data_IF_332418278377
#
_entry.id   IF_332418278377
#
_cell.length_a   1.000
_cell.length_b   1.000
_cell.length_c   1.000
_cell.angle_alpha   90.00
_cell.angle_beta   90.00
_cell.angle_gamma   90.00
#
_symmetry.space_group_name_H-M   'P 1'
#
loop_
_entity.id
_entity.type
_entity.pdbx_description
1 polymer ?
#
# COMPACT_ATOMS: atom_id res chain seq x y z
N UNK A 1 -26.02 5.83 3.09
CA UNK A 1 -25.22 4.74 3.83
C UNK A 1 -23.95 5.36 4.96
N UNK A 2 -24.46 4.81 5.60
CA UNK A 2 -23.21 5.68 6.62
C UNK A 2 -21.62 5.49 6.58
N UNK A 3 -20.64 5.67 6.09
CA UNK A 3 -19.50 5.65 5.92
C UNK A 3 -18.80 4.79 7.28
N UNK A 4 -19.33 3.71 7.32
CA UNK A 4 -17.95 3.38 8.80
C UNK A 4 -16.94 3.53 8.57
N UNK A 5 -16.25 4.37 9.59
CA UNK A 5 -14.94 4.26 10.07
C UNK A 5 -13.87 2.87 9.79
N UNK A 6 -13.10 3.41 9.04
CA UNK A 6 -11.94 2.40 9.30
C UNK A 6 -11.33 1.79 10.49
N UNK A 7 -11.15 2.87 11.27
CA UNK A 7 -10.36 2.94 12.50
C UNK A 7 -10.58 0.98 12.93
N UNK A 8 -11.75 0.70 13.39
CA UNK A 8 -11.38 -0.77 13.82
C UNK A 8 -10.67 -1.20 13.00
N UNK A 9 -10.51 -1.54 11.69
CA UNK A 9 -9.75 -2.36 10.78
C UNK A 9 -8.27 -2.16 11.08
N UNK A 10 -8.02 -0.43 11.16
CA UNK A 10 -6.66 0.13 11.31
C UNK A 10 -6.11 -0.82 12.92
N UNK A 11 -6.61 -0.98 13.39
CA UNK A 11 -6.24 -1.34 15.08
C UNK A 11 -6.03 -2.90 14.84
N UNK A 12 -6.65 -3.51 14.37
CA UNK A 12 -6.60 -4.91 14.03
C UNK A 12 -5.44 -5.07 13.27
N UNK A 13 -4.73 -4.08 12.02
CA UNK A 13 -3.44 -4.43 11.09
C UNK A 13 -2.63 -3.62 12.55
N UNK A 14 -2.72 -2.72 13.31
CA UNK A 14 -1.22 -2.82 14.05
C UNK A 14 -1.37 -3.76 15.29
N UNK A 15 -2.26 -4.23 15.91
CA UNK A 15 -2.43 -6.08 16.42
C UNK A 15 -1.16 -6.79 15.46
N UNK A 16 -1.99 -6.92 14.36
CA UNK A 16 -0.79 -7.86 13.60
C UNK A 16 0.66 -7.17 13.29
N UNK A 17 0.89 -6.10 13.69
CA UNK A 17 2.17 -5.88 13.32
C UNK A 17 2.78 -5.07 11.86
N UNK A 18 1.16 -5.00 11.39
CA UNK A 18 1.63 -4.10 9.92
C UNK A 18 1.42 -2.16 10.50
N UNK A 19 2.34 -1.19 9.76
CA UNK A 19 2.61 -0.14 9.93
C UNK A 19 1.32 0.68 8.91
N UNK A 20 0.43 1.03 9.35
CA UNK A 20 -0.56 1.67 8.87
C UNK A 20 -0.44 3.36 8.62
N UNK A 21 -0.87 3.89 7.63
CA UNK A 21 -1.14 5.01 7.46
C UNK A 21 -2.81 5.54 6.67
N UNK A 22 -3.19 6.46 7.03
CA UNK A 22 -4.31 7.38 6.54
C UNK A 22 -4.37 7.85 5.75
N UNK A 23 -5.58 7.64 4.25
CA UNK A 23 -5.03 7.94 2.62
C UNK A 23 -6.61 8.68 2.24
N UNK A 24 -6.79 9.79 0.98
CA UNK A 24 -7.57 10.19 1.06
C UNK A 24 -8.27 9.18 0.02
N UNK A 25 -9.41 9.43 -0.69
CA UNK A 25 -10.01 8.85 -2.05
C UNK A 25 -9.03 8.66 -3.13
N UNK A 26 -8.37 9.74 -3.16
CA UNK A 26 -7.11 9.50 -4.53
C UNK A 26 -5.95 8.37 -4.07
N UNK A 27 -6.19 8.26 -2.92
CA UNK A 27 -5.27 7.08 -2.60
C UNK A 27 -4.10 7.65 -1.68
N UNK A 28 -4.29 9.02 -1.74
CA UNK A 28 -2.78 10.04 -1.32
C UNK A 28 -2.88 9.33 0.17
N UNK A 29 -1.84 9.77 0.97
CA UNK A 29 -1.52 10.10 2.11
C UNK A 29 -2.07 11.59 2.86
N UNK A 30 -2.77 11.36 4.00
CA UNK A 30 -3.32 12.49 4.63
C UNK A 30 -2.40 12.93 5.38
N UNK A 31 -0.92 12.46 5.72
CA UNK A 31 -0.30 13.02 6.76
C UNK A 31 1.14 12.86 6.10
N UNK A 32 2.25 13.09 6.95
CA UNK A 32 3.45 12.65 6.56
C UNK A 32 3.80 11.47 6.82
N UNK A 33 4.00 10.43 5.93
CA UNK A 33 3.95 9.09 6.12
C UNK A 33 5.28 7.94 6.09
N UNK A 34 6.78 9.03 5.65
CA UNK A 34 7.72 8.64 5.27
C UNK A 34 8.38 7.78 6.27
N UNK A 35 8.33 8.81 8.20
CA UNK A 35 8.61 7.68 8.94
C UNK A 35 8.04 6.60 9.50
N UNK A 36 6.68 6.65 8.67
CA UNK A 36 6.55 5.38 9.33
C UNK A 36 6.69 4.04 8.14
N UNK A 37 7.78 4.05 7.59
CA UNK A 37 8.72 3.19 6.95
C UNK A 37 9.54 2.70 7.74
N UNK A 38 9.95 3.04 8.70
CA UNK A 38 10.94 2.88 9.71
C UNK A 38 10.66 2.55 11.49
N UNK A 39 9.50 3.00 11.78
CA UNK A 39 8.52 3.32 12.93
C UNK A 39 6.67 2.83 12.76
N UNK A 40 6.38 2.13 13.51
CA UNK A 40 4.92 1.91 13.50
C UNK A 40 4.36 3.03 14.27
N UNK A 41 2.95 3.18 13.31
CA UNK A 41 2.15 4.38 14.35
C UNK A 41 1.88 3.47 15.83
N UNK A 42 1.32 4.44 16.45
CA UNK A 42 0.42 4.25 17.73
C UNK A 42 -0.22 4.41 17.72
N UNK A 43 -1.45 3.83 18.74
CA UNK A 43 -2.59 3.47 18.60
C UNK A 43 -3.41 5.21 18.52
N UNK A 44 -2.90 5.69 19.54
CA UNK A 44 -3.52 7.15 20.05
C UNK A 44 -2.80 8.04 18.59
N UNK A 45 -2.03 7.66 17.74
CA UNK A 45 -1.38 8.78 16.49
C UNK A 45 -2.58 8.18 15.50
N UNK A 46 -3.00 6.96 15.35
CA UNK A 46 -4.19 6.55 14.49
C UNK A 46 -5.85 6.91 14.99
N UNK A 47 -5.92 7.02 16.49
CA UNK A 47 -7.26 7.44 16.58
C UNK A 47 -7.71 8.76 16.16
N UNK A 48 -6.38 9.56 16.62
CA UNK A 48 -6.45 11.03 16.16
C UNK A 48 -6.60 11.23 15.02
N UNK A 49 -6.08 10.39 14.06
CA UNK A 49 -5.83 11.00 12.53
C UNK A 49 -7.60 10.27 11.96
N UNK A 50 -7.94 9.28 12.60
CA UNK A 50 -9.63 9.23 12.20
C UNK A 50 -10.86 10.28 12.83
N UNK A 51 -10.42 10.90 13.56
CA UNK A 51 -11.20 11.72 14.39
C UNK A 51 -10.65 13.01 13.60
N UNK A 52 -9.32 13.34 13.45
CA UNK A 52 -9.63 14.36 12.14
C UNK A 52 -9.70 14.25 10.56
N UNK A 53 -9.74 13.23 10.22
CA UNK A 53 -9.91 12.57 8.97
C UNK A 53 -10.71 11.05 9.24
N UNK A 54 -12.61 11.57 9.67
CA UNK A 54 -13.33 10.39 9.51
C UNK A 54 -13.56 9.27 8.72
N UNK A 55 -13.47 10.14 7.51
CA UNK A 55 -13.59 9.11 5.94
C UNK A 55 -12.25 8.87 5.14
N UNK A 56 -11.22 8.34 5.82
CA UNK A 56 -10.07 8.24 5.24
C UNK A 56 -9.92 6.95 4.81
N UNK A 57 -9.54 6.61 4.17
CA UNK A 57 -9.28 5.19 3.74
C UNK A 57 -7.76 4.35 4.49
N UNK A 58 -7.37 3.30 4.33
CA UNK A 58 -6.81 2.98 5.10
C UNK A 58 -5.78 2.22 4.08
N UNK A 59 -4.14 2.67 4.26
CA UNK A 59 -3.42 2.61 3.59
C UNK A 59 -2.14 1.42 4.68
N UNK A 60 -1.99 0.48 3.87
CA UNK A 60 -0.63 -0.08 4.68
C UNK A 60 1.06 0.20 4.30
N UNK A 61 1.69 0.73 4.95
CA UNK A 61 3.32 0.78 4.17
C UNK A 61 3.93 -0.81 3.95
N UNK A 62 4.33 -0.62 3.07
CA UNK A 62 4.77 -2.32 3.08
C UNK A 62 6.60 -2.36 3.24
N UNK A 63 7.03 -3.66 2.51
CA UNK A 63 8.09 -3.39 3.28
C UNK A 63 8.63 -4.65 4.85
N UNK A 64 10.03 -4.06 4.86
CA UNK A 64 10.01 -4.81 6.69
C UNK A 64 9.37 -4.28 7.78
N UNK A 65 9.14 -3.15 7.47
CA UNK A 65 8.34 -2.71 8.90
C UNK A 65 6.92 -3.20 9.04
N UNK A 66 6.44 -3.88 7.70
CA UNK A 66 4.97 -4.53 7.91
C UNK A 66 5.38 -6.37 7.39
N UNK A 67 6.15 -6.62 7.44
CA UNK A 67 7.16 -8.01 6.57
C UNK A 67 5.52 -8.21 5.03
N UNK A 68 5.78 -7.03 4.67
CA UNK A 68 5.21 -7.54 3.39
C UNK A 68 5.61 -6.98 2.06
N UNK A 69 5.51 -7.68 0.95
CA UNK A 69 5.66 -7.58 -0.20
C UNK A 69 4.50 -7.83 -0.82
N UNK A 70 3.91 -6.73 -2.04
CA UNK A 70 2.63 -7.09 -2.64
C UNK A 70 2.51 -6.91 -3.80
N UNK A 71 2.36 -7.78 -4.45
CA UNK A 71 2.29 -7.95 -6.46
C UNK A 71 0.92 -7.14 -6.57
N UNK A 72 0.72 -5.62 -7.10
CA UNK A 72 -0.19 -5.30 -7.61
C UNK A 72 -0.15 -5.85 -9.25
N UNK A 73 -1.57 -6.26 -9.71
CA UNK A 73 -1.79 -6.42 -10.57
C UNK A 73 -3.21 -5.85 -11.25
N UNK A 74 -2.83 -4.94 -12.13
CA UNK A 74 -3.79 -3.86 -12.76
C UNK A 74 -5.09 -4.56 -13.28
N UNK A 75 -6.12 -4.24 -13.56
CA UNK A 75 -7.31 -5.04 -14.40
C UNK A 75 -7.32 -5.62 -15.66
N UNK A 76 -6.33 -4.94 -16.39
CA UNK A 76 -5.79 -5.43 -17.60
C UNK A 76 -4.57 -6.05 -18.03
N UNK A 77 -4.23 -6.25 -16.90
CA UNK A 77 -2.88 -7.30 -17.04
C UNK A 77 -3.18 -8.82 -16.80
N UNK A 78 -2.83 -10.19 -16.65
CA UNK A 78 -3.26 -10.94 -16.72
C UNK A 78 -3.53 -11.50 -14.93
N UNK A 79 -4.63 -11.48 -14.58
CA UNK A 79 -5.33 -11.77 -13.15
C UNK A 79 -4.83 -13.49 -12.74
N UNK A 80 -4.30 -14.06 -13.11
CA UNK A 80 -4.52 -15.31 -12.60
C UNK A 80 -2.86 -15.93 -13.01
N UNK A 81 -1.90 -14.56 -13.65
CA UNK A 81 -0.30 -14.95 -13.56
C UNK A 81 0.22 -15.52 -12.27
N UNK A 82 -0.37 -15.06 -10.87
CA UNK A 82 0.02 -15.23 -9.49
C UNK A 82 -0.95 -16.79 -9.36
N UNK A 83 0.03 -17.53 -8.80
CA UNK A 83 -0.91 -18.94 -8.83
C UNK A 83 -0.67 -19.49 -7.28
N UNK A 84 0.23 -18.55 -6.42
CA UNK A 84 0.15 -18.89 -4.71
C UNK A 84 -1.22 -18.34 -4.12
N UNK A 85 -1.74 -19.00 -3.17
CA UNK A 85 -2.74 -19.48 -2.16
C UNK A 85 -1.86 -18.66 -1.45
N UNK A 86 -2.10 -16.99 -1.06
CA UNK A 86 -2.46 -15.88 -0.51
C UNK A 86 -3.04 -14.94 -0.13
N UNK A 87 -3.05 -14.49 0.66
CA UNK A 87 -4.16 -12.79 0.87
C UNK A 87 -4.45 -12.36 -0.35
N UNK A 88 -5.38 -12.27 -0.76
CA UNK A 88 -5.60 -11.93 -2.46
C UNK A 88 -6.84 -10.81 -1.90
N UNK A 89 -6.40 -9.70 -2.41
CA UNK A 89 -7.46 -8.53 -2.44
C UNK A 89 -7.96 -7.59 -3.99
N UNK A 90 -9.24 -7.69 -4.22
CA UNK A 90 -9.94 -6.92 -5.20
C UNK A 90 -9.25 -5.38 -5.08
N UNK A 91 -8.62 -4.96 -5.90
CA UNK A 91 -8.66 -3.21 -6.07
C UNK A 91 -10.07 -2.42 -6.24
N UNK A 92 -10.25 -1.24 -6.12
CA UNK A 92 -11.21 -0.39 -6.66
C UNK A 92 -10.78 -0.10 -8.27
N UNK A 93 -9.86 -0.79 -8.65
CA UNK A 93 -9.83 -0.57 -10.29
C UNK A 93 -10.08 -2.12 -11.14
N UNK A 94 -10.69 -2.83 -10.29
CA UNK A 94 -10.91 -3.98 -10.61
C UNK A 94 -9.51 -5.14 -10.72
N UNK A 95 -8.88 -4.61 -10.72
CA UNK A 95 -7.32 -5.21 -10.40
C UNK A 95 -7.07 -6.17 -9.01
N UNK A 96 -6.37 -6.31 -8.86
CA UNK A 96 -5.85 -7.97 -7.48
C UNK A 96 -4.35 -7.45 -7.12
N UNK A 97 -4.58 -7.19 -5.67
CA UNK A 97 -3.17 -7.32 -4.55
C UNK A 97 -3.01 -8.40 -4.22
N UNK A 98 -1.97 -9.19 -4.52
CA UNK A 98 -1.08 -10.59 -4.23
C UNK A 98 -0.40 -10.29 -2.62
N UNK A 99 -0.69 -10.42 -1.12
CA UNK A 99 0.21 -10.26 -0.03
C UNK A 99 1.00 -11.88 -0.08
N UNK A 100 2.55 -10.84 0.35
CA UNK A 100 3.52 -12.14 0.11
C UNK A 100 4.12 -11.56 1.58
N UNK A 101 4.67 -12.27 2.46
CA UNK A 101 5.86 -11.86 3.37
C UNK A 101 6.86 -11.16 2.80
N UNK A 102 7.98 -10.31 3.29
CA UNK A 102 8.56 -9.51 3.09
C UNK A 102 9.68 -10.58 2.52
N UNK A 103 10.50 -10.00 1.07
CA UNK A 103 11.57 -10.55 0.45
C UNK A 103 12.16 -9.42 0.09
N UNK A 104 13.27 -9.31 0.38
CA UNK A 104 14.22 -8.72 0.64
C UNK A 104 15.12 -8.12 -0.91
N UNK A 105 14.51 -9.06 -2.01
CA UNK A 105 15.21 -8.95 -3.07
C UNK A 105 14.18 -8.06 -3.73
N UNK A 106 13.27 -7.54 -3.42
CA UNK A 106 12.06 -6.85 -4.27
C UNK A 106 12.43 -5.33 -3.41
N UNK A 107 12.51 -4.69 -3.90
CA UNK A 107 12.12 -2.77 -3.85
C UNK A 107 10.29 -2.57 -4.39
N UNK A 108 10.31 -1.23 -4.25
CA UNK A 108 9.38 -0.95 -5.22
C UNK A 108 9.61 -0.67 -6.55
N UNK A 109 8.57 -1.55 -7.26
CA UNK A 109 8.79 -1.39 -8.82
C UNK A 109 7.67 -0.83 -9.53
N UNK A 110 7.26 0.31 -10.51
CA UNK A 110 6.22 0.28 -10.98
C UNK A 110 6.37 -0.70 -12.54
N UNK A 111 5.18 -1.37 -12.81
CA UNK A 111 5.40 -2.19 -14.25
C UNK A 111 6.40 -2.57 -14.42
N UNK A 112 7.00 -3.87 -13.36
CA UNK A 112 7.88 -4.79 -13.43
C UNK A 112 7.51 -6.13 -14.83
N UNK A 113 5.97 -5.89 -14.94
CA UNK A 113 5.70 -6.59 -16.16
C UNK A 113 4.30 -5.59 -16.64
N UNK A 114 4.39 -5.86 -17.63
CA UNK A 114 2.98 -4.72 -18.44
C UNK A 114 2.00 -5.43 -17.45
N UNK A 115 1.50 -3.95 -16.87
CA UNK A 115 0.37 -3.95 -15.66
C UNK A 115 0.48 -4.78 -14.67
N UNK A 116 1.78 -5.05 -13.86
CA UNK A 116 2.46 -5.33 -12.96
C UNK A 116 2.80 -4.56 -12.00
N UNK A 117 2.41 -4.18 -10.84
CA UNK A 117 3.67 -3.42 -10.14
C UNK A 117 4.37 -4.15 -8.76
N UNK A 118 4.75 -4.14 -8.45
CA UNK A 118 5.63 -4.55 -6.82
C UNK A 118 5.81 -3.52 -5.91
N UNK A 119 5.00 -3.77 -4.69
CA UNK A 119 5.06 -3.15 -3.56
C UNK A 119 5.70 -3.41 -2.42
N UNK A 120 6.86 -2.94 -2.11
CA UNK A 120 8.08 -3.41 -1.21
C UNK A 120 8.22 -2.46 -0.23
N UNK A 121 9.87 -2.39 -0.03
CA UNK A 121 10.35 -1.64 0.82
C UNK A 121 10.12 0.01 0.31
N UNK A 122 9.70 0.66 1.03
CA UNK A 122 9.55 2.45 0.68
C UNK A 122 8.02 2.70 -0.33
N UNK A 123 7.64 1.62 -0.20
CA UNK A 123 5.78 1.46 -0.72
C UNK A 123 4.72 1.85 0.14
N UNK A 124 3.47 1.54 -0.13
CA UNK A 124 2.25 1.42 0.29
C UNK A 124 1.20 1.03 -0.40
N UNK A 125 0.43 0.41 0.29
CA UNK A 125 -0.40 -0.21 -0.88
C UNK A 125 -2.18 0.47 0.22
N UNK A 126 -3.14 0.50 -0.60
CA UNK A 126 -4.75 0.65 -0.28
C UNK A 126 -5.30 -0.77 0.28
N UNK A 127 -5.74 -0.77 1.40
CA UNK A 127 -6.32 -2.45 1.77
C UNK A 127 -7.81 -2.19 1.68
N UNK A 128 -8.15 -4.09 1.37
CA UNK A 128 -9.32 -3.79 1.49
C UNK A 128 -10.71 -2.77 2.84
N UNK A 129 -11.47 -3.30 3.17
CA UNK A 129 -12.30 -2.21 3.67
C UNK A 129 -12.15 -0.92 3.38
N UNK A 130 -11.37 -0.18 2.43
CA UNK A 130 -11.35 0.99 1.82
C UNK A 130 -12.23 1.15 0.68
N UNK A 131 -12.68 2.77 0.48
CA UNK A 131 -13.76 3.05 -0.90
C UNK A 131 -12.41 4.01 -1.54
N UNK A 132 -11.92 3.84 -2.44
CA UNK A 132 -11.44 4.58 -3.21
C UNK A 132 -11.63 4.97 -4.50
N UNK A 133 -11.62 7.09 -5.19
CA UNK A 133 -12.48 6.93 -6.41
C UNK A 133 -12.40 6.05 -7.38
N UNK A 134 -11.55 5.21 -7.86
CA UNK A 134 -12.28 4.04 -8.81
C UNK A 134 -12.90 2.88 -8.35
N UNK A 135 -13.06 2.95 -7.14
CA UNK A 135 -14.28 1.33 -6.34
C UNK A 135 -13.80 0.81 -4.88
N UNK A 136 -14.33 -0.02 -4.79
CA UNK A 136 -14.30 -0.43 -3.06
C UNK A 136 -12.90 -1.63 -3.32
N UNK A 137 -12.38 -1.74 -2.08
CA UNK A 137 -11.33 -2.54 -2.27
C UNK A 137 -12.07 -3.87 -1.30
N UNK A 138 -12.01 -4.96 -1.68
CA UNK A 138 -12.12 -6.12 -0.92
C UNK A 138 -11.72 -7.57 -0.74
N UNK A 139 -11.68 -8.14 0.41
CA UNK A 139 -10.66 -9.51 0.45
C UNK A 139 -11.48 -10.24 -0.45
N UNK A 140 -10.95 -10.68 -2.00
CA UNK A 140 -10.83 -11.62 -2.62
C UNK A 140 -10.88 -13.55 -2.60
N UNK A 141 -9.86 -13.61 -1.59
CA UNK A 141 -9.63 -14.77 -1.00
C UNK A 141 -9.00 -14.67 0.38
N UNK A 142 -9.27 -15.22 1.50
CA UNK A 142 -8.81 -14.98 2.86
C UNK A 142 -8.07 -15.89 3.02
N UNK A 143 -6.71 -16.10 2.85
CA UNK A 143 -5.29 -16.94 3.02
C UNK A 143 -4.58 -16.00 4.06
N UNK A 144 -4.08 -16.58 4.73
CA UNK A 144 -2.57 -16.15 4.87
C UNK A 144 -1.61 -15.79 4.39
N UNK A 145 -1.11 -14.44 4.76
CA UNK A 145 0.13 -13.94 4.02
C UNK A 145 1.06 -15.08 4.15
N UNK A 146 1.67 -15.71 2.94
CA UNK A 146 2.89 -16.63 2.82
C UNK A 146 3.91 -16.10 1.90
N UNK A 147 5.29 -16.91 1.72
CA UNK A 147 5.99 -16.90 1.07
C UNK A 147 5.59 -16.86 -0.40
N UNK A 148 6.29 -16.16 -1.52
CA UNK A 148 6.69 -16.34 -2.74
C UNK A 148 6.88 -17.67 -2.82
N UNK A 149 6.36 -18.27 -3.81
CA UNK A 149 6.81 -19.74 -4.38
C UNK A 149 7.84 -18.90 -5.69
N UNK A 150 8.99 -20.65 -5.60
CA UNK A 150 9.87 -20.27 -6.48
C UNK A 150 9.37 -19.19 -7.92
N UNK A 151 8.28 -20.11 -8.12
CA UNK A 151 7.78 -19.79 -9.57
C UNK A 151 7.35 -18.35 -9.80
N UNK A 152 6.97 -17.92 -8.81
CA UNK A 152 6.80 -16.38 -8.67
C UNK A 152 7.50 -15.77 -8.27
N UNK A 153 8.63 -15.94 -7.83
CA UNK A 153 10.00 -15.39 -7.58
C UNK A 153 10.33 -15.12 -8.22
N UNK A 154 10.76 -16.37 -9.32
CA UNK A 154 11.49 -16.42 -10.69
C UNK A 154 11.11 -15.08 -11.38
N UNK A 155 9.68 -15.24 -12.02
CA UNK A 155 9.15 -14.46 -12.83
C UNK A 155 8.99 -12.76 -12.80
N UNK A 156 9.39 -12.38 -11.47
CA UNK A 156 9.69 -11.11 -11.11
C UNK A 156 11.25 -10.73 -11.36
N UNK A 157 11.77 -11.83 -10.77
CA UNK A 157 13.10 -11.43 -10.79
C UNK A 157 13.48 -11.68 -12.19
N UNK A 158 13.30 -12.41 -13.36
CA UNK A 158 13.54 -12.48 -14.93
C UNK A 158 13.17 -11.29 -15.58
N UNK A 159 11.78 -10.95 -14.99
CA UNK A 159 11.10 -9.41 -15.46
C UNK A 159 12.12 -8.06 -15.34
N UNK A 160 12.77 -8.22 -13.95
CA UNK A 160 13.65 -7.74 -13.26
C UNK A 160 14.84 -7.35 -13.71
N UNK A 161 15.40 -8.32 -14.47
CA UNK A 161 16.50 -8.58 -15.31
C UNK A 161 16.61 -7.91 -16.62
N UNK A 162 15.51 -8.08 -17.48
CA UNK A 162 15.15 -7.98 -18.72
C UNK A 162 15.11 -6.28 -18.86
N UNK A 163 14.59 -5.42 -17.29
CA UNK A 163 14.54 -4.34 -17.77
C UNK A 163 15.82 -3.41 -17.26
N UNK A 164 16.44 -4.08 -16.56
CA UNK A 164 18.01 -3.66 -15.75
C UNK A 164 19.08 -3.61 -17.28
N UNK A 165 18.59 -3.46 -18.43
CA UNK A 165 19.45 -3.62 -19.65
C UNK A 165 19.02 -2.44 -20.02
N UNK A 166 18.47 -1.25 -19.41
CA UNK A 166 17.78 -0.09 -19.99
C UNK A 166 17.51 1.06 -18.46
N UNK A 167 17.89 1.79 -18.40
CA UNK A 167 17.48 2.57 -17.42
C UNK A 167 16.69 2.47 -16.11
N UNK A 168 17.27 2.73 -14.70
CA UNK A 168 17.40 2.33 -12.92
C UNK A 168 15.47 2.82 -13.24
N UNK A 169 14.85 2.08 -13.58
CA UNK A 169 13.03 2.02 -13.32
C UNK A 169 12.88 2.41 -11.87
N UNK A 170 13.35 2.05 -10.68
CA UNK A 170 13.46 2.36 -9.77
C UNK A 170 13.81 3.47 -9.36
N UNK A 171 14.50 4.25 -10.12
CA UNK A 171 13.88 5.57 -9.34
C UNK A 171 12.99 6.63 -10.14
N UNK A 172 12.15 6.10 -10.83
CA UNK A 172 11.02 6.95 -11.10
C UNK A 172 10.16 7.93 -10.57
N UNK A 173 10.10 9.55 -10.84
CA UNK A 173 9.72 10.50 -9.89
C UNK A 173 7.90 10.02 -9.67
N UNK A 174 7.40 9.74 -10.15
CA UNK A 174 6.23 9.42 -9.66
C UNK A 174 6.52 8.23 -8.17
N UNK A 175 7.21 7.91 -7.77
CA UNK A 175 7.35 7.40 -6.37
C UNK A 175 7.94 8.55 -5.04
N UNK A 176 8.36 9.38 -5.66
CA UNK A 176 8.60 10.58 -5.08
C UNK A 176 6.99 11.65 -4.89
N UNK A 177 6.49 11.09 -3.59
CA UNK A 177 5.19 11.54 -3.60
C UNK A 177 5.04 12.89 -3.37
N UNK A 178 4.41 13.81 -3.92
CA UNK A 178 4.15 15.37 -4.42
C UNK A 178 4.23 16.09 -2.99
N UNK A 179 3.32 14.89 -1.88
CA UNK A 179 3.23 15.41 -0.08
C UNK A 179 4.88 15.96 0.24
N UNK A 180 6.03 15.92 -0.40
CA UNK A 180 7.19 16.81 -0.07
C UNK A 180 7.11 18.46 0.16
N UNK A 181 6.06 18.79 -0.42
CA UNK A 181 5.87 20.18 -0.98
C UNK A 181 4.47 20.93 -0.34
N UNK A 182 4.03 20.29 0.51
CA UNK A 182 2.39 20.82 1.15
C UNK A 182 3.55 21.59 2.26
N UNK A 183 3.60 23.19 1.78
CA UNK A 183 3.76 23.91 3.21
C UNK A 183 2.46 23.83 4.31
N UNK A 184 2.68 23.19 5.11
CA UNK A 184 1.46 23.07 6.44
C UNK A 184 1.71 24.61 7.46
N UNK A 185 2.92 25.11 6.87
CA UNK A 185 2.97 26.51 7.82
C UNK A 185 1.32 27.75 8.07
N UNK A 186 0.56 27.27 6.94
CA UNK A 186 -0.56 28.10 7.22
C UNK A 186 -1.88 27.39 8.03
N UNK A 187 -1.89 26.55 8.86
CA UNK A 187 -2.71 25.50 10.06
C UNK A 187 -1.88 26.09 11.02
N UNK A 188 -1.56 27.20 11.48
CA UNK A 188 -0.96 27.21 12.85
C UNK A 188 -2.27 28.78 13.74
N UNK A 189 -2.73 28.51 14.78
CA UNK A 189 -3.32 29.53 15.33
C UNK A 189 -4.43 30.49 15.50
N UNK A 190 -5.80 29.68 15.07
CA UNK A 190 -6.83 30.65 15.59
C UNK A 190 -6.23 30.92 16.95
N UNK A 191 -6.84 32.39 16.86
CA UNK A 191 -6.70 33.32 17.85
C UNK A 191 -8.10 32.69 18.86
N UNK A 192 -7.88 33.08 20.14
CA UNK A 192 -8.35 33.37 21.40
C UNK A 192 -8.79 35.12 21.65
N UNK A 193 -9.91 35.25 21.39
CA UNK A 193 -10.92 36.39 22.25
C UNK A 193 -11.92 35.72 22.42
#
# INVERSE_FOLDING_TARGET
MENKSLLPLALTFINRGWSVIVCGQDKRPLISWKEFQTRRATIEEVVKWFEQFPEAQLGVVTGEISNLTVIDVESDGDLNLIKDETLTVKTGGNGRHYYFEYDQEFTNAVRILPSIDVRSEGGYIITAGSKATKGDYSVLKDFSVVKMSKETKNLLVEAKNQKGGGDNVWNHPMIQSPAANLDYSGYGAGQRN
#
